data_IF_030051420535
#
_entry.id   IF_030051420535
#
_cell.length_a   1.000
_cell.length_b   1.000
_cell.length_c   1.000
_cell.angle_alpha   90.00
_cell.angle_beta   90.00
_cell.angle_gamma   90.00
#
_symmetry.space_group_name_H-M   'P 1'
#
loop_
_entity.id
_entity.type
_entity.pdbx_description
1 polymer ?
#
# COMPACT_ATOMS: atom_id res chain seq x y z
N UNK A 1 -4.19 1.18 12.85
CA UNK A 1 -3.01 1.49 13.70
C UNK A 1 -3.97 1.27 14.90
N UNK A 2 -4.59 2.16 15.18
CA UNK A 2 -5.06 2.30 16.73
C UNK A 2 -6.03 1.16 16.95
N UNK A 3 -6.39 0.46 16.05
CA UNK A 3 -7.26 -1.26 16.67
C UNK A 3 -6.41 -2.12 16.57
N UNK A 4 -5.21 -2.23 15.53
CA UNK A 4 -4.34 -3.62 15.63
C UNK A 4 -3.19 -2.94 16.60
N UNK A 5 -2.96 -1.63 17.28
CA UNK A 5 -1.85 -1.36 18.20
C UNK A 5 -0.49 -0.97 17.74
N UNK A 6 -0.37 -0.95 16.75
CA UNK A 6 0.80 -1.21 15.25
C UNK A 6 0.99 0.96 15.75
N UNK A 7 1.95 1.44 15.16
CA UNK A 7 2.47 2.67 15.06
C UNK A 7 3.01 2.35 13.80
N UNK A 8 3.13 4.11 13.18
CA UNK A 8 3.97 3.90 11.67
C UNK A 8 5.04 3.32 11.39
N UNK A 9 5.85 3.33 11.66
CA UNK A 9 7.44 2.80 12.18
C UNK A 9 6.98 0.90 11.99
N UNK A 10 6.19 0.52 12.68
CA UNK A 10 5.43 -1.17 12.54
C UNK A 10 5.14 -1.20 10.69
N UNK A 11 4.98 -0.54 10.30
CA UNK A 11 4.27 -0.98 9.30
C UNK A 11 5.19 -0.67 8.04
N UNK A 12 5.50 -1.99 6.95
CA UNK A 12 6.39 -2.16 5.91
C UNK A 12 6.05 -2.13 4.82
N UNK A 13 4.57 -1.66 4.89
CA UNK A 13 4.18 -1.84 3.35
C UNK A 13 2.49 -1.55 3.10
N UNK A 14 2.02 -0.21 2.18
CA UNK A 14 0.44 -0.02 2.04
C UNK A 14 0.51 -0.33 0.92
N UNK A 15 -0.81 -1.35 0.60
CA UNK A 15 -1.47 -1.61 -0.35
C UNK A 15 -2.60 -0.58 -0.73
N UNK A 16 -2.39 0.41 -1.39
CA UNK A 16 -3.00 1.21 -1.88
C UNK A 16 -5.01 0.52 -2.54
N UNK A 17 -5.37 2.09 -2.45
CA UNK A 17 -6.20 1.60 -3.52
C UNK A 17 -5.87 1.91 -4.98
N UNK A 18 -5.18 3.21 -5.03
CA UNK A 18 -4.43 3.40 -6.72
C UNK A 18 -5.37 3.09 -7.51
N UNK A 19 -6.69 4.20 -7.37
CA UNK A 19 -7.25 3.74 -8.87
C UNK A 19 -7.01 4.12 -10.07
N UNK A 20 -5.35 4.62 -10.36
CA UNK A 20 -5.29 5.51 -11.27
C UNK A 20 -5.67 6.71 -11.72
N UNK A 21 -6.37 7.08 -10.85
CA UNK A 21 -7.36 8.53 -11.48
C UNK A 21 -6.74 9.57 -10.15
N UNK A 22 -6.34 10.84 -10.72
CA UNK A 22 -5.39 11.79 -10.40
C UNK A 22 -5.78 12.36 -9.06
N UNK A 23 -7.20 12.29 -8.85
CA UNK A 23 -7.96 12.51 -7.21
C UNK A 23 -7.44 11.35 -5.83
N UNK A 24 -7.66 10.27 -6.78
CA UNK A 24 -7.18 9.09 -6.02
C UNK A 24 -6.44 9.19 -5.47
N UNK A 25 -5.24 9.34 -6.58
CA UNK A 25 -3.74 8.63 -6.23
C UNK A 25 -3.20 9.94 -5.33
N UNK A 26 -3.50 11.09 -5.77
CA UNK A 26 -2.97 12.48 -4.70
C UNK A 26 -3.47 12.69 -3.87
N UNK A 27 -4.84 12.20 -3.49
CA UNK A 27 -5.02 11.65 -2.05
C UNK A 27 -4.69 10.98 -1.10
N UNK A 28 -4.52 9.46 -1.77
CA UNK A 28 -3.70 8.80 -0.41
C UNK A 28 -2.35 8.77 -0.16
N UNK A 29 -1.56 9.43 -1.41
CA UNK A 29 -0.02 10.15 -1.08
C UNK A 29 -0.15 11.90 0.07
N UNK A 30 -0.92 12.26 -0.10
CA UNK A 30 -1.10 13.88 0.99
C UNK A 30 -1.58 12.62 2.08
N UNK A 31 -2.19 12.03 2.43
CA UNK A 31 -2.97 11.44 3.10
C UNK A 31 -1.46 10.70 3.92
N UNK A 32 -0.49 9.89 3.66
CA UNK A 32 0.49 9.02 4.05
C UNK A 32 1.52 10.28 3.99
N UNK A 33 1.85 11.34 3.33
CA UNK A 33 2.67 12.70 3.90
C UNK A 33 2.39 13.27 5.27
N UNK A 34 1.34 13.44 5.30
CA UNK A 34 0.53 13.99 6.73
C UNK A 34 1.08 13.10 7.48
N UNK A 35 1.04 11.55 7.90
CA UNK A 35 1.70 10.58 8.66
C UNK A 35 2.72 10.76 9.02
N UNK A 36 3.14 10.75 7.68
CA UNK A 36 4.70 10.53 7.76
C UNK A 36 6.00 12.15 8.11
N UNK A 37 4.87 13.25 8.40
CA UNK A 37 5.25 14.73 8.57
C UNK A 37 6.54 14.44 9.46
N UNK A 38 7.54 15.26 9.10
CA UNK A 38 8.32 15.69 10.32
C UNK A 38 9.48 14.40 10.27
N UNK A 39 9.25 12.75 9.70
CA UNK A 39 9.94 11.39 9.22
C UNK A 39 10.85 11.76 8.24
N UNK A 40 11.92 11.26 8.29
CA UNK A 40 13.17 11.11 7.30
C UNK A 40 12.44 10.13 6.15
N UNK A 41 12.63 10.55 4.55
CA UNK A 41 12.39 9.28 3.59
C UNK A 41 12.36 7.82 4.04
N UNK A 42 13.85 7.53 4.43
CA UNK A 42 13.72 6.29 4.72
C UNK A 42 13.21 5.53 5.23
N UNK A 43 11.97 6.23 6.34
CA UNK A 43 11.34 6.09 7.48
C UNK A 43 10.31 5.63 6.49
N UNK A 44 9.96 5.59 5.33
CA UNK A 44 8.76 5.66 4.59
C UNK A 44 8.24 4.41 3.88
N UNK A 45 7.65 3.57 4.35
CA UNK A 45 6.82 2.45 3.88
C UNK A 45 6.62 2.63 2.43
N UNK A 46 7.13 1.40 1.40
CA UNK A 46 6.34 1.56 0.21
C UNK A 46 4.96 1.70 0.10
N UNK A 47 4.21 2.13 -0.92
CA UNK A 47 3.23 2.18 -1.21
C UNK A 47 2.51 1.87 -2.63
N UNK A 48 2.11 0.59 -2.39
CA UNK A 48 1.96 -0.17 -4.25
C UNK A 48 0.61 -0.36 -4.82
N UNK A 49 0.19 -0.57 -5.57
CA UNK A 49 -1.20 -0.83 -6.63
C UNK A 49 -0.97 -1.50 -7.03
N UNK A 50 -2.26 -2.96 -7.11
CA UNK A 50 -1.78 -4.42 -7.57
C UNK A 50 -3.20 -3.88 -9.01
N UNK A 51 -3.95 -2.99 -8.97
CA UNK A 51 -5.09 -2.51 -10.09
C UNK A 51 -4.40 -2.20 -11.81
N UNK A 52 -3.35 -2.21 -11.05
CA UNK A 52 -2.26 -2.16 -12.92
C UNK A 52 -2.26 -3.79 -13.64
N UNK A 53 -2.49 -4.41 -12.78
CA UNK A 53 -2.41 -5.86 -12.97
C UNK A 53 -3.95 -6.38 -13.27
N UNK A 54 -4.96 -5.94 -12.81
CA UNK A 54 -6.39 -6.72 -12.10
C UNK A 54 -7.39 -5.77 -12.83
N UNK A 55 -6.94 -4.91 -13.19
CA UNK A 55 -8.12 -3.44 -13.35
C UNK A 55 -8.72 -3.13 -11.96
N UNK A 56 -9.93 -2.30 -11.96
CA UNK A 56 -10.62 -1.84 -11.09
C UNK A 56 -11.79 -2.68 -10.80
N UNK A 57 -11.84 -4.09 -9.56
CA UNK A 57 -12.92 -4.89 -10.07
C UNK A 57 -14.18 -3.90 -9.31
N UNK A 58 -14.08 -2.67 -8.84
CA UNK A 58 -15.00 -2.44 -8.10
C UNK A 58 -15.22 -3.18 -6.87
N UNK A 59 -16.51 -4.08 -5.88
CA UNK A 59 -16.55 -3.95 -4.42
C UNK A 59 -15.48 -5.58 -4.41
N UNK A 60 -15.18 -6.27 -5.57
CA UNK A 60 -14.20 -7.61 -5.25
C UNK A 60 -12.56 -6.66 -5.01
N UNK A 61 -12.27 -5.69 -5.62
CA UNK A 61 -11.12 -4.73 -5.25
C UNK A 61 -10.33 -4.95 -3.96
N UNK A 62 -11.05 -4.78 -2.78
CA UNK A 62 -10.79 -4.69 -1.28
C UNK A 62 -10.06 -6.11 -1.51
N UNK A 63 -10.72 -7.07 -1.47
CA UNK A 63 -10.85 -8.31 -1.41
C UNK A 63 -9.48 -9.09 -2.10
N UNK A 64 -9.18 -8.63 -3.42
CA UNK A 64 -8.29 -8.58 -3.95
C UNK A 64 -6.74 -8.20 -3.54
N UNK A 65 -6.80 -7.19 -3.27
CA UNK A 65 -6.04 -6.00 -2.50
C UNK A 65 -5.13 -7.33 -1.08
N UNK A 66 -6.58 -7.19 -0.17
CA UNK A 66 -6.16 -8.08 0.85
C UNK A 66 -5.60 -9.73 0.35
N UNK A 67 -6.15 -10.10 -0.38
CA UNK A 67 -5.24 -11.51 -0.41
C UNK A 67 -3.89 -11.13 -1.33
N UNK A 68 -3.90 -10.34 -2.26
CA UNK A 68 -2.43 -9.71 -2.88
C UNK A 68 -1.45 -9.61 -1.36
N UNK A 69 -1.90 -9.00 -0.76
CA UNK A 69 -1.32 -8.46 0.54
C UNK A 69 -0.90 -9.43 1.31
N UNK A 70 -1.68 -10.33 1.94
CA UNK A 70 -1.24 -11.66 2.37
C UNK A 70 -0.37 -12.23 1.83
N UNK A 71 -0.59 -12.62 0.46
CA UNK A 71 0.90 -13.27 -0.23
C UNK A 71 1.86 -12.54 -0.30
N UNK A 72 1.78 -11.62 -0.29
CA UNK A 72 3.39 -10.92 -0.17
C UNK A 72 4.02 -10.88 0.70
N UNK A 73 3.06 -10.84 2.27
CA UNK A 73 3.39 -10.95 3.75
C UNK A 73 4.03 -12.51 3.80
N UNK A 74 3.18 -13.58 3.12
CA UNK A 74 4.08 -14.89 2.58
C UNK A 74 4.62 -15.28 2.04
N UNK A 75 5.21 -14.58 1.40
CA UNK A 75 6.10 -14.53 0.23
C UNK A 75 7.79 -13.64 0.28
N UNK A 76 7.33 -12.89 1.32
CA UNK A 76 8.72 -11.69 1.51
C UNK A 76 8.82 -11.12 0.26
N UNK A 77 7.84 -10.96 -0.17
CA UNK A 77 8.31 -10.04 -1.95
C UNK A 77 7.10 -9.39 -2.35
N UNK A 78 7.48 -7.58 -2.01
CA UNK A 78 6.65 -6.64 -2.87
C UNK A 78 6.40 -6.94 -4.47
N UNK A 79 5.30 -6.38 -4.75
CA UNK A 79 4.59 -6.71 -6.20
C UNK A 79 4.77 -5.37 -6.53
N UNK A 80 5.28 -4.97 -7.95
CA UNK A 80 5.58 -4.11 -8.44
C UNK A 80 4.00 -2.83 -8.81
N UNK A 81 4.21 -1.70 -8.59
CA UNK A 81 3.14 -1.51 -9.51
C UNK A 81 3.76 -0.72 -11.10
N UNK A 82 2.79 -1.94 -11.52
CA UNK A 82 3.36 -2.06 -13.23
C UNK A 82 2.92 -0.45 -13.81
N UNK A 83 3.08 -0.67 -14.84
CA UNK A 83 2.64 0.41 -15.77
C UNK A 83 3.29 2.03 -15.22
N UNK A 84 3.96 1.53 -13.91
CA UNK A 84 4.03 3.77 -13.69
C UNK A 84 5.29 3.84 -14.66
N UNK A 85 5.62 4.86 -15.20
CA UNK A 85 6.51 5.49 -15.83
C UNK A 85 7.86 6.66 -15.63
N UNK A 86 6.68 7.43 -15.10
CA UNK A 86 7.31 8.50 -14.62
C UNK A 86 6.32 8.65 -13.05
N UNK A 87 7.08 9.22 -11.99
CA UNK A 87 6.32 9.69 -10.77
C UNK A 87 6.19 10.75 -10.73
N UNK A 88 4.66 10.84 -10.32
CA UNK A 88 4.40 12.08 -9.84
C UNK A 88 4.91 12.85 -9.02
N UNK A 89 5.66 13.82 -8.65
CA UNK A 89 5.67 14.59 -7.70
C UNK A 89 5.44 15.08 -7.03
N UNK A 90 3.88 14.95 -6.61
CA UNK A 90 2.46 14.75 -5.37
C UNK A 90 2.41 13.47 -5.12
N UNK A 91 3.13 12.18 -5.92
CA UNK A 91 3.01 11.18 -5.41
C UNK A 91 4.09 10.10 -5.38
N UNK A 92 5.08 10.90 -4.65
CA UNK A 92 6.30 11.23 -4.51
C UNK A 92 6.74 9.73 -3.33
N UNK A 93 5.85 8.68 -3.00
CA UNK A 93 6.01 7.49 -2.70
C UNK A 93 6.83 6.49 -3.44
N UNK A 94 7.86 5.55 -2.81
CA UNK A 94 8.23 4.08 -3.47
C UNK A 94 7.00 3.30 -4.04
N UNK A 95 6.50 3.48 -5.11
CA UNK A 95 5.89 2.82 -6.22
C UNK A 95 5.76 1.46 -6.42
N UNK A 96 7.29 0.88 -5.84
CA UNK A 96 8.23 -0.22 -6.36
C UNK A 96 8.25 -0.70 -7.75
N UNK A 97 9.08 0.32 -8.73
CA UNK A 97 8.86 0.35 -10.20
C UNK A 97 9.72 -0.12 -10.10
N UNK A 98 10.92 -0.65 -9.98
CA UNK A 98 12.14 -1.34 -10.20
C UNK A 98 11.58 -2.85 -10.87
N UNK A 99 10.57 -3.73 -10.41
CA UNK A 99 10.11 -4.81 -10.21
C UNK A 99 10.07 -5.68 -8.78
N UNK A 100 9.84 -6.42 -9.02
CA UNK A 100 9.08 -7.32 -7.57
C UNK A 100 10.60 -7.39 -6.72
N UNK A 101 10.29 -6.77 -5.86
CA UNK A 101 10.99 -6.53 -4.41
C UNK A 101 11.12 -7.01 -3.14
N UNK A 102 12.00 -8.30 -3.30
CA UNK A 102 12.23 -9.50 -1.64
C UNK A 102 12.42 -8.55 -0.97
N UNK A 103 11.69 -8.39 0.56
CA UNK A 103 12.14 -7.56 1.59
C UNK A 103 11.93 -7.70 2.70
N UNK A 104 11.96 -7.93 3.83
CA UNK A 104 11.20 -8.23 5.34
C UNK A 104 9.97 -7.38 5.20
N UNK A 105 9.12 -8.05 5.62
CA UNK A 105 7.54 -7.80 6.11
C UNK A 105 7.01 -8.66 6.97
N UNK A 106 6.30 -7.20 7.95
CA UNK A 106 6.03 -8.19 9.45
C UNK A 106 5.07 -7.66 9.64
N UNK A 107 4.60 -6.18 8.92
CA UNK A 107 3.09 -5.91 9.09
C UNK A 107 2.64 -4.89 7.74
N UNK A 108 1.41 -4.63 7.14
CA UNK A 108 1.15 -4.51 5.98
C UNK A 108 -0.26 -3.71 6.01
N UNK A 109 -0.87 -2.43 5.46
CA UNK A 109 -2.11 -2.00 5.46
C UNK A 109 -2.89 -2.10 4.11
N UNK A 110 -4.00 -2.94 3.57
CA UNK A 110 -4.34 -2.55 3.16
C UNK A 110 -5.37 -1.53 3.22
N UNK A 111 -5.65 -0.35 2.26
CA UNK A 111 -6.46 0.70 2.40
C UNK A 111 -7.30 0.53 0.82
N UNK A 112 -9.15 0.96 1.07
CA UNK A 112 -9.85 1.22 -0.47
C UNK A 112 -10.87 2.47 0.78
N UNK A 113 -10.83 2.65 -0.80
CA UNK A 113 -11.39 4.21 -1.17
C UNK A 113 -13.05 4.00 -2.20
N UNK A 114 -14.26 4.32 -1.51
CA UNK A 114 -15.36 3.66 -2.37
C UNK A 114 -15.90 5.36 -2.46
N UNK A 115 -16.73 5.18 -3.87
CA UNK A 115 -17.48 6.07 -4.07
C UNK A 115 -18.32 6.38 -2.74
N UNK A 116 -18.74 7.98 -2.42
CA UNK A 116 -19.84 8.20 -0.82
C UNK A 116 -18.79 8.28 0.45
N UNK A 117 -17.63 8.55 -0.16
CA UNK A 117 -16.51 8.46 1.02
C UNK A 117 -16.49 7.83 1.99
N UNK A 118 -16.79 6.26 1.44
CA UNK A 118 -16.35 5.21 1.95
C UNK A 118 -14.76 4.72 2.34
N UNK A 119 -14.61 5.13 3.32
CA UNK A 119 -13.03 4.69 3.75
C UNK A 119 -13.04 3.74 4.40
N UNK A 120 -12.32 2.32 3.91
CA UNK A 120 -11.98 0.73 4.81
C UNK A 120 -10.06 0.76 4.57
N UNK A 121 -9.63 0.21 5.70
CA UNK A 121 -8.21 -0.47 5.98
C UNK A 121 -8.58 -1.76 7.04
N UNK A 122 -7.64 -2.37 6.34
CA UNK A 122 -7.19 -4.00 6.78
C UNK A 122 -5.66 -3.76 7.26
N UNK A 123 -5.28 -4.06 8.53
CA UNK A 123 -4.31 -4.19 8.76
C UNK A 123 -3.87 -5.93 8.75
N UNK A 124 -3.08 -6.42 8.27
CA UNK A 124 -2.28 -7.91 8.02
C UNK A 124 -1.05 -7.69 8.73
N UNK A 125 -0.93 -9.27 9.33
CA UNK A 125 0.67 -9.24 9.96
C UNK A 125 0.95 -10.37 9.44
N UNK A 126 2.83 -10.81 9.06
CA UNK A 126 3.26 -12.12 8.54
C UNK A 126 2.96 -13.12 10.28
N UNK A 127 2.93 -14.62 10.10
CA UNK A 127 2.60 -14.88 10.84
C UNK A 127 3.89 -15.15 11.59
N UNK A 128 4.41 -15.54 13.06
CA UNK A 128 5.29 -15.61 13.59
C UNK A 128 6.31 -16.41 13.32
N UNK A 129 6.30 -17.50 12.30
CA UNK A 129 6.85 -18.01 12.07
C UNK A 129 7.60 -18.02 10.65
N UNK A 130 7.60 -16.94 10.19
CA UNK A 130 8.02 -16.25 8.74
C UNK A 130 9.19 -15.44 9.18
N UNK A 131 9.22 -14.81 10.24
CA UNK A 131 10.14 -13.35 10.61
C UNK A 131 11.44 -14.09 11.99
#
# INVERSE_FOLDING_TARGET
MRISGLKLEDIDYFCGHGTATINNDMAESRALNILYNGLSRNKWAPLGSIKPIFGHTFGAAGIINVAATALMLKKQILCPTINLKEVDPECDHDHITEGARKTRLRNAISMAFAIGSQSSFVSLAAPPDLL
#
